data_IF_021238024275
#
_entry.id   IF_021238024275
#
_cell.length_a   1.000
_cell.length_b   1.000
_cell.length_c   1.000
_cell.angle_alpha   90.00
_cell.angle_beta   90.00
_cell.angle_gamma   90.00
#
_symmetry.space_group_name_H-M   'P 1'
#
loop_
_entity.id
_entity.type
_entity.pdbx_description
1 polymer ?
#
# COMPACT_ATOMS: atom_id res chain seq x y z
N UNK A 1 80.61 25.82 -13.48
CA UNK A 1 79.66 26.35 -14.54
C UNK A 1 78.76 26.48 -14.62
N UNK A 2 77.81 26.90 -14.61
CA UNK A 2 76.61 27.31 -15.34
C UNK A 2 75.40 26.14 -15.27
N UNK A 3 74.16 26.56 -14.81
CA UNK A 3 72.78 26.61 -14.65
C UNK A 3 72.66 26.47 -16.40
N UNK A 4 71.42 25.27 -17.01
CA UNK A 4 70.52 26.04 -17.71
C UNK A 4 69.62 24.85 -17.84
N UNK A 5 68.60 25.42 -17.01
CA UNK A 5 67.34 24.72 -17.46
C UNK A 5 66.67 24.61 -18.84
N UNK A 6 66.12 23.26 -19.18
CA UNK A 6 65.63 23.28 -20.57
C UNK A 6 64.39 22.05 -20.06
N UNK A 7 63.07 23.05 -20.50
CA UNK A 7 61.93 22.44 -20.84
C UNK A 7 61.61 21.38 -21.96
N UNK A 8 61.07 20.03 -21.36
CA UNK A 8 60.77 19.11 -22.99
C UNK A 8 59.19 19.20 -21.68
N UNK A 9 58.11 19.62 -22.76
CA UNK A 9 56.90 19.20 -22.79
C UNK A 9 56.77 18.44 -23.32
N UNK A 10 56.35 16.82 -22.70
CA UNK A 10 55.32 15.84 -23.62
C UNK A 10 54.14 15.87 -22.98
N UNK A 11 52.72 15.77 -24.29
CA UNK A 11 51.59 15.46 -23.58
C UNK A 11 51.74 13.84 -23.72
N UNK A 12 50.78 13.31 -22.84
CA UNK A 12 50.15 11.95 -23.16
C UNK A 12 48.97 12.13 -22.61
N UNK A 13 48.40 12.29 -23.63
CA UNK A 13 46.68 12.03 -23.09
C UNK A 13 46.74 10.47 -23.08
N UNK A 14 45.27 10.35 -21.58
CA UNK A 14 44.94 9.48 -21.34
C UNK A 14 44.47 9.24 -19.78
N UNK A 15 42.99 9.40 -20.27
CA UNK A 15 42.19 9.40 -18.95
C UNK A 15 41.99 8.03 -17.97
N UNK A 16 42.18 7.84 -16.78
CA UNK A 16 41.47 7.04 -16.41
C UNK A 16 41.16 7.62 -15.22
N UNK A 17 40.00 8.15 -15.15
CA UNK A 17 39.23 8.88 -13.23
C UNK A 17 39.19 7.23 -12.95
N UNK A 18 39.14 6.96 -12.04
CA UNK A 18 38.97 6.14 -11.28
C UNK A 18 37.56 6.78 -10.94
N UNK A 19 36.48 5.31 -11.14
CA UNK A 19 34.94 5.68 -11.11
C UNK A 19 34.96 5.03 -9.45
N UNK A 20 33.85 6.31 -8.62
CA UNK A 20 33.52 5.75 -7.65
C UNK A 20 32.57 4.88 -7.50
N UNK A 21 32.94 3.23 -7.24
CA UNK A 21 31.72 1.92 -6.61
C UNK A 21 30.49 3.11 -5.98
N UNK A 22 29.74 3.57 -6.29
CA UNK A 22 28.68 3.75 -5.69
C UNK A 22 27.78 2.85 -6.23
N UNK A 23 27.74 1.49 -5.26
CA UNK A 23 27.13 0.10 -5.25
C UNK A 23 26.85 -0.03 -3.83
N UNK A 24 25.38 1.41 -3.01
CA UNK A 24 24.97 1.19 -2.03
C UNK A 24 23.28 1.75 -2.26
N UNK A 25 22.99 0.99 -2.41
CA UNK A 25 21.98 0.62 -2.15
C UNK A 25 20.51 1.71 -2.32
N UNK A 26 20.18 2.76 -3.53
CA UNK A 26 19.26 3.48 -3.29
C UNK A 26 17.92 1.81 -2.90
N UNK A 27 17.96 1.10 -1.88
CA UNK A 27 16.22 1.01 -2.00
C UNK A 27 15.89 2.43 -1.64
N UNK A 28 15.36 3.55 -2.28
CA UNK A 28 15.04 4.41 -2.58
C UNK A 28 13.77 4.22 -2.10
N UNK A 29 12.98 4.36 -1.22
CA UNK A 29 11.47 5.02 -0.82
C UNK A 29 10.56 4.74 -2.02
N UNK A 30 10.33 3.36 -1.79
CA UNK A 30 9.40 2.20 -2.84
C UNK A 30 7.80 3.05 -2.32
N UNK A 31 7.04 4.05 -2.82
CA UNK A 31 5.77 4.21 -2.04
C UNK A 31 5.16 3.30 -1.95
N UNK A 32 4.94 3.56 -0.78
CA UNK A 32 4.45 2.43 0.36
C UNK A 32 2.98 2.25 -0.19
N UNK A 33 2.52 2.87 -1.36
CA UNK A 33 1.33 2.35 -1.95
C UNK A 33 1.95 3.02 -3.24
N UNK A 34 1.52 1.87 -4.17
CA UNK A 34 1.88 2.03 -5.90
C UNK A 34 0.94 3.31 -6.58
N UNK A 35 -0.34 3.60 -5.66
CA UNK A 35 -1.27 4.45 -6.71
C UNK A 35 -0.82 6.08 -6.23
N UNK A 36 -1.60 7.07 -7.00
CA UNK A 36 -1.66 8.52 -6.73
C UNK A 36 -2.54 8.65 -5.75
N UNK A 37 -2.20 8.47 -4.64
CA UNK A 37 -3.33 8.82 -3.36
C UNK A 37 -4.15 10.16 -3.57
N UNK A 38 -3.76 11.39 -4.15
CA UNK A 38 -4.31 12.28 -4.43
C UNK A 38 -5.23 12.25 -5.59
N UNK A 39 -5.20 11.10 -6.02
CA UNK A 39 -6.19 10.64 -7.57
C UNK A 39 -6.90 9.62 -7.16
N UNK A 40 -7.31 9.04 -5.90
CA UNK A 40 -7.87 7.99 -5.23
C UNK A 40 -8.78 8.61 -4.24
N UNK A 41 -10.03 7.83 -3.99
CA UNK A 41 -11.16 7.95 -2.85
C UNK A 41 -10.36 6.45 -1.97
N UNK A 42 -10.64 6.46 -0.62
CA UNK A 42 -10.62 5.43 0.26
C UNK A 42 -11.34 5.12 1.40
N UNK A 43 -12.12 3.99 1.12
CA UNK A 43 -12.90 4.03 2.38
C UNK A 43 -13.42 2.44 2.91
N UNK A 44 -13.35 2.47 4.15
CA UNK A 44 -13.06 1.93 5.06
C UNK A 44 -15.04 1.90 5.99
N UNK A 45 -15.58 0.91 5.63
CA UNK A 45 -16.56 -0.04 6.72
C UNK A 45 -16.80 -1.23 7.27
N UNK A 46 -17.01 -1.19 8.10
CA UNK A 46 -17.48 -2.21 9.03
C UNK A 46 -19.05 -2.87 8.58
N UNK A 47 -18.71 -4.49 8.58
CA UNK A 47 -19.81 -5.33 8.20
C UNK A 47 -20.04 -6.09 9.73
N UNK A 48 -21.22 -6.65 9.98
CA UNK A 48 -21.53 -7.72 10.85
C UNK A 48 -20.71 -8.39 11.08
N UNK A 49 -20.06 -9.01 9.83
CA UNK A 49 -18.76 -10.07 10.04
C UNK A 49 -17.67 -9.92 9.59
N UNK A 50 -17.46 -8.50 9.82
CA UNK A 50 -16.04 -7.95 9.25
C UNK A 50 -15.23 -6.61 8.94
N UNK A 51 -15.46 -6.34 7.38
CA UNK A 51 -15.11 -5.13 6.79
C UNK A 51 -15.08 -5.04 5.30
N UNK A 52 -15.06 -4.08 4.80
CA UNK A 52 -14.66 -3.66 3.65
C UNK A 52 -13.54 -2.57 2.95
N UNK A 53 -12.79 -2.65 2.97
CA UNK A 53 -11.65 -1.71 2.23
C UNK A 53 -11.82 -1.27 0.80
N UNK A 54 -12.00 -0.15 0.18
CA UNK A 54 -12.59 -0.02 -1.22
C UNK A 54 -11.61 1.51 -1.15
N UNK A 55 -10.97 1.02 -2.58
CA UNK A 55 -10.24 2.22 -3.40
C UNK A 55 -10.89 2.46 -4.73
N UNK A 56 -11.07 3.78 -4.87
CA UNK A 56 -11.48 3.87 -6.86
C UNK A 56 -10.16 5.29 -7.24
N UNK A 57 -10.69 5.11 -8.43
CA UNK A 57 -9.81 6.34 -8.84
C UNK A 57 -11.04 7.29 -9.04
N UNK A 58 -10.50 8.88 -8.90
CA UNK A 58 -11.55 10.08 -8.93
C UNK A 58 -11.65 10.09 -9.98
N UNK A 59 -10.93 9.71 -11.20
CA UNK A 59 -11.48 9.68 -12.63
C UNK A 59 -11.42 8.16 -13.28
N UNK A 60 -12.34 8.25 -14.06
CA UNK A 60 -12.30 7.12 -14.68
C UNK A 60 -11.69 6.64 -15.68
N UNK A 61 -10.82 7.55 -16.99
CA UNK A 61 -10.33 7.63 -17.72
C UNK A 61 -8.80 7.29 -17.78
N UNK A 62 -8.50 7.46 -16.12
CA UNK A 62 -7.29 7.14 -15.24
C UNK A 62 -7.11 5.70 -15.36
N UNK A 63 -6.63 5.23 -16.68
CA UNK A 63 -6.88 3.43 -16.60
C UNK A 63 -5.74 3.05 -15.97
N UNK A 64 -4.23 3.90 -16.07
CA UNK A 64 -3.06 3.47 -14.91
C UNK A 64 -3.56 3.83 -13.53
N UNK A 65 -3.65 4.80 -12.89
CA UNK A 65 -4.39 4.79 -11.85
C UNK A 65 -5.34 3.84 -11.44
N UNK A 66 -6.20 3.42 -12.11
CA UNK A 66 -7.14 2.10 -11.96
C UNK A 66 -6.68 1.17 -11.43
N UNK A 67 -5.65 0.74 -12.70
CA UNK A 67 -4.75 -0.66 -12.65
C UNK A 67 -3.74 -1.25 -11.52
N UNK A 68 -3.58 0.51 -11.18
CA UNK A 68 -2.00 0.31 -9.95
C UNK A 68 -2.93 -0.16 -9.04
N UNK A 69 -4.44 0.13 -8.52
CA UNK A 69 -5.32 0.55 -7.14
C UNK A 69 -5.90 -1.05 -6.99
N UNK A 70 -5.83 -1.26 -8.44
CA UNK A 70 -6.26 -3.32 -8.86
C UNK A 70 -5.24 -3.98 -8.30
N UNK A 71 -3.67 -4.05 -8.69
CA UNK A 71 -2.88 -4.57 -8.59
C UNK A 71 -2.31 -4.55 -6.92
N UNK A 72 -2.70 -3.37 -6.57
CA UNK A 72 -2.31 -3.10 -5.22
C UNK A 72 -3.41 -4.07 -4.14
N UNK A 73 -4.41 -3.59 -3.99
CA UNK A 73 -5.31 -4.57 -3.79
C UNK A 73 -5.31 -6.27 -4.03
N UNK A 74 -5.00 -6.76 -4.92
CA UNK A 74 -5.22 -7.90 -5.06
C UNK A 74 -3.95 -8.70 -4.59
N UNK A 75 -2.40 -7.66 -4.34
CA UNK A 75 -0.99 -8.25 -3.85
C UNK A 75 -1.88 -8.16 -2.01
N UNK A 76 -2.09 -7.05 -1.67
CA UNK A 76 -2.46 -6.91 -0.34
C UNK A 76 -3.36 -7.65 -0.29
N UNK A 77 -4.56 -7.95 -0.19
CA UNK A 77 -5.36 -9.51 -0.38
C UNK A 77 -4.58 -10.61 -0.34
N UNK A 78 -3.75 -10.94 -1.30
CA UNK A 78 -2.44 -11.96 -1.48
C UNK A 78 -1.64 -12.45 -0.33
N UNK A 79 -1.34 -10.68 0.40
CA UNK A 79 0.17 -10.91 1.37
C UNK A 79 -1.06 -11.42 2.97
N UNK A 80 -2.13 -11.05 2.83
CA UNK A 80 -3.16 -11.33 4.13
C UNK A 80 -3.66 -12.71 4.49
N UNK A 81 -4.15 -13.40 3.25
CA UNK A 81 -4.36 -14.66 2.89
C UNK A 81 -3.27 -15.59 3.54
N UNK A 82 -1.93 -15.17 3.59
CA UNK A 82 -0.50 -16.01 3.88
C UNK A 82 -0.29 -15.39 5.21
N UNK A 83 -1.06 -14.79 5.70
CA UNK A 83 -0.73 -14.29 7.46
C UNK A 83 0.19 -12.80 7.20
N UNK A 84 1.05 -12.44 5.83
CA UNK A 84 1.82 -11.91 5.82
C UNK A 84 1.08 -9.93 5.77
N UNK A 85 1.55 -9.66 7.55
CA UNK A 85 1.16 -8.37 7.55
C UNK A 85 2.40 -7.32 7.36
N UNK A 86 3.66 -7.64 6.83
CA UNK A 86 4.65 -6.81 6.80
C UNK A 86 4.59 -5.40 6.23
N UNK A 87 3.77 -5.20 5.39
CA UNK A 87 3.56 -3.66 4.34
C UNK A 87 2.45 -3.31 5.42
N UNK A 88 1.74 -3.67 6.52
CA UNK A 88 0.83 -2.94 6.91
C UNK A 88 1.67 -2.27 8.47
N UNK A 89 2.66 -3.51 8.68
CA UNK A 89 3.49 -2.96 9.83
C UNK A 89 5.02 -1.89 9.62
N UNK A 90 5.35 -1.83 8.41
CA UNK A 90 6.31 -0.83 8.04
C UNK A 90 5.20 0.27 7.64
N UNK A 91 4.21 0.14 7.72
CA UNK A 91 3.06 1.90 7.10
C UNK A 91 2.61 2.59 8.29
N UNK A 92 2.36 1.17 9.12
CA UNK A 92 1.40 1.75 10.12
C UNK A 92 2.12 1.68 11.74
N UNK A 93 2.70 1.12 11.64
CA UNK A 93 3.75 0.64 13.03
C UNK A 93 3.10 -1.15 13.06
N UNK A 94 3.73 -1.28 13.91
CA UNK A 94 3.19 -2.87 14.55
C UNK A 94 2.18 -2.87 15.78
N UNK A 95 1.86 -1.54 16.38
CA UNK A 95 1.08 -1.02 17.84
C UNK A 95 -0.24 -0.74 16.88
N UNK A 96 -0.67 -0.94 15.76
CA UNK A 96 -1.86 -0.30 15.18
C UNK A 96 -3.16 -1.15 15.99
N UNK A 97 -3.98 -0.60 16.34
CA UNK A 97 -5.31 -1.75 17.10
C UNK A 97 -5.81 -2.73 16.24
N UNK A 98 -5.65 -3.92 16.77
CA UNK A 98 -6.46 -4.93 16.08
C UNK A 98 -5.45 -6.04 15.04
N UNK A 99 -4.05 -4.95 14.55
CA UNK A 99 -3.12 -5.93 14.11
C UNK A 99 -2.96 -7.13 14.45
N UNK A 100 -1.87 -6.96 15.91
CA UNK A 100 -1.76 -8.13 16.87
C UNK A 100 -2.16 -9.50 16.69
N UNK A 101 -4.30 -9.38 17.05
CA UNK A 101 -4.39 -10.26 17.01
C UNK A 101 -5.02 -10.81 15.59
N UNK A 102 -4.69 -9.99 14.60
CA UNK A 102 -5.17 -10.31 13.43
C UNK A 102 -3.96 -11.71 12.73
N UNK A 103 -2.71 -11.13 13.28
CA UNK A 103 -1.49 -11.58 12.46
C UNK A 103 -1.53 -13.05 13.20
N UNK A 104 -2.28 -13.18 15.05
CA UNK A 104 -2.21 -14.64 14.81
C UNK A 104 -3.47 -15.50 14.64
N UNK A 105 -3.86 -14.89 13.80
CA UNK A 105 -5.31 -15.90 13.20
C UNK A 105 -4.63 -17.03 12.51
N UNK A 106 -5.51 -18.07 12.17
CA UNK A 106 -4.94 -19.51 12.13
C UNK A 106 -5.21 -19.22 10.17
N UNK A 107 -4.78 -19.98 8.97
CA UNK A 107 -4.83 -20.02 7.93
C UNK A 107 -6.32 -20.46 7.43
N UNK A 108 -7.17 -19.25 7.21
CA UNK A 108 -8.51 -19.04 6.72
C UNK A 108 -10.09 -19.06 8.01
N UNK A 109 -9.23 -18.44 9.24
CA UNK A 109 -10.18 -17.67 10.02
C UNK A 109 -9.98 -16.35 9.72
N UNK A 110 -9.92 -16.17 8.78
CA UNK A 110 -10.12 -14.63 8.42
C UNK A 110 -10.00 -14.94 7.04
N UNK A 111 -10.82 -14.57 6.46
CA UNK A 111 -10.88 -14.18 4.59
C UNK A 111 -10.92 -12.96 4.05
N UNK A 112 -9.55 -12.83 3.22
CA UNK A 112 -9.72 -11.78 2.50
C UNK A 112 -9.63 -11.84 1.04
N UNK A 113 -11.14 -11.40 0.44
CA UNK A 113 -11.90 -11.58 -0.87
C UNK A 113 -11.49 -10.35 -1.76
N UNK A 114 -10.40 -10.14 -2.46
CA UNK A 114 -10.01 -9.01 -3.28
C UNK A 114 -11.63 -9.36 -4.59
N UNK A 115 -12.23 -8.14 -4.94
CA UNK A 115 -13.24 -7.94 -6.06
C UNK A 115 -11.93 -6.81 -6.87
N UNK A 116 -12.23 -6.74 -8.47
CA UNK A 116 -11.66 -6.26 -9.10
C UNK A 116 -13.35 -5.16 -9.19
N UNK A 117 -13.05 -3.88 -9.85
CA UNK A 117 -14.19 -2.90 -10.28
C UNK A 117 -13.66 -1.87 -11.15
N UNK A 118 -14.50 -1.70 -12.02
CA UNK A 118 -14.19 -1.16 -13.37
C UNK A 118 -13.58 0.30 -13.11
N UNK A 119 -13.56 1.23 -11.80
CA UNK A 119 -13.04 2.22 -11.31
C UNK A 119 -12.10 2.06 -9.93
N UNK A 120 -11.82 0.85 -9.96
CA UNK A 120 -10.49 0.21 -8.67
C UNK A 120 -11.18 -0.87 -8.34
N UNK A 121 -11.10 -1.37 -7.00
CA UNK A 121 -11.12 -2.60 -6.62
C UNK A 121 -11.68 -2.30 -4.87
N UNK A 122 -11.99 -3.67 -4.61
CA UNK A 122 -12.27 -3.65 -2.72
C UNK A 122 -11.48 -5.35 -2.27
N UNK A 123 -11.52 -5.39 -0.93
CA UNK A 123 -11.19 -6.43 -0.11
C UNK A 123 -11.92 -6.64 0.99
N UNK A 124 -12.72 -7.56 0.85
CA UNK A 124 -14.08 -8.48 1.74
C UNK A 124 -13.00 -8.81 2.66
N UNK A 125 -12.94 -8.61 3.97
CA UNK A 125 -12.56 -8.91 5.06
C UNK A 125 -13.60 -9.62 5.89
N UNK A 126 -13.73 -11.28 6.51
CA UNK A 126 -14.75 -11.85 6.93
C UNK A 126 -14.31 -12.36 7.76
N UNK A 127 -14.97 -12.55 8.84
CA UNK A 127 -14.41 -14.01 10.08
C UNK A 127 -15.95 -14.58 10.66
N UNK A 128 -16.07 -15.62 11.25
CA UNK A 128 -17.03 -16.06 12.12
C UNK A 128 -16.72 -16.45 13.67
N UNK A 129 -15.39 -15.81 13.72
CA UNK A 129 -14.88 -15.91 15.11
C UNK A 129 -14.75 -14.51 16.24
N UNK A 130 -15.15 -14.65 17.05
CA UNK A 130 -15.85 -13.41 17.50
C UNK A 130 -14.41 -12.60 18.40
N UNK A 131 -13.83 -13.16 18.51
CA UNK A 131 -11.93 -12.23 18.94
C UNK A 131 -11.59 -11.57 17.44
N UNK A 132 -12.05 -12.51 16.20
CA UNK A 132 -11.37 -11.76 15.24
C UNK A 132 -11.67 -10.96 14.89
N UNK A 133 -13.49 -10.99 14.74
CA UNK A 133 -13.78 -9.42 14.63
C UNK A 133 -14.07 -8.59 15.53
N UNK A 134 -13.80 -8.60 16.40
CA UNK A 134 -13.19 -7.12 17.31
C UNK A 134 -12.22 -6.77 16.95
N UNK A 135 -10.74 -7.20 16.53
CA UNK A 135 -9.81 -7.34 16.11
C UNK A 135 -9.56 -6.66 15.05
N UNK A 136 -10.72 -7.05 14.06
CA UNK A 136 -10.86 -6.57 12.46
C UNK A 136 -11.31 -5.18 12.78
N UNK A 137 -12.72 -5.06 13.60
CA UNK A 137 -13.05 -3.50 13.72
C UNK A 137 -12.23 -2.78 14.68
N UNK A 138 -11.43 -2.84 15.59
CA UNK A 138 -10.74 -2.41 16.21
C UNK A 138 -9.37 -1.71 15.09
N UNK A 139 -8.66 -2.65 14.09
CA UNK A 139 -7.84 -2.12 12.96
C UNK A 139 -8.98 -1.23 12.25
N UNK A 140 -10.03 -1.64 11.69
CA UNK A 140 -10.80 -1.00 10.41
C UNK A 140 -10.87 0.91 11.05
N UNK A 141 -11.41 0.94 12.51
CA UNK A 141 -11.46 2.30 13.54
C UNK A 141 -10.09 3.17 13.53
N UNK A 142 -8.95 2.19 13.35
CA UNK A 142 -7.48 2.71 13.45
C UNK A 142 -7.05 3.45 12.12
N UNK A 143 -7.48 2.47 10.89
CA UNK A 143 -7.70 3.03 9.70
C UNK A 143 -8.14 3.91 9.54
N UNK A 144 -9.50 4.13 10.01
CA UNK A 144 -10.40 5.11 9.46
C UNK A 144 -10.04 6.99 10.07
N UNK A 145 -9.58 6.09 11.51
CA UNK A 145 -8.74 7.66 12.14
C UNK A 145 -7.30 8.02 11.67
N UNK A 146 -7.01 7.09 11.15
CA UNK A 146 -5.38 7.91 9.76
C UNK A 146 -5.65 8.05 8.95
N UNK A 147 -6.84 7.33 8.36
CA UNK A 147 -6.64 8.13 6.31
C UNK A 147 -7.64 8.75 6.39
N UNK A 148 -8.96 8.78 7.38
CA UNK A 148 -10.12 8.90 6.81
C UNK A 148 -11.27 7.98 6.34
N UNK A 149 -12.28 8.20 5.47
CA UNK A 149 -13.08 7.23 5.01
C UNK A 149 -14.10 8.11 4.09
N UNK A 150 -13.91 7.69 2.58
CA UNK A 150 -14.39 8.67 1.59
C UNK A 150 -15.77 7.96 1.69
N UNK A 151 -17.07 9.13 1.21
CA UNK A 151 -18.15 8.77 0.90
C UNK A 151 -17.87 8.36 -0.57
N UNK A 152 -17.98 7.16 -1.11
CA UNK A 152 -17.83 7.00 -2.83
C UNK A 152 -19.64 6.46 -3.38
N UNK A 153 -19.28 6.84 -4.64
CA UNK A 153 -20.77 7.53 -5.29
C UNK A 153 -21.82 5.93 -5.31
N UNK A 154 -21.10 4.79 -4.75
CA UNK A 154 -22.01 3.81 -5.24
C UNK A 154 -22.85 3.30 -4.38
N UNK A 155 -22.21 3.75 -3.23
CA UNK A 155 -22.73 3.67 -1.96
C UNK A 155 -24.15 4.45 -1.20
N UNK A 156 -24.49 5.28 -1.90
CA UNK A 156 -25.23 5.65 -1.11
C UNK A 156 -27.26 5.46 -1.92
N UNK A 157 -27.70 4.53 -2.46
CA UNK A 157 -28.60 4.07 -3.40
C UNK A 157 -28.68 2.70 -2.38
N UNK A 158 -28.45 1.93 -1.18
CA UNK A 158 -28.79 0.73 -0.55
C UNK A 158 -29.04 1.23 1.40
N UNK A 159 -29.45 2.35 1.67
CA UNK A 159 -29.41 2.96 2.70
C UNK A 159 -30.72 3.36 3.18
N UNK A 160 -32.18 2.92 1.87
CA UNK A 160 -33.35 3.07 1.91
C UNK A 160 -33.86 1.36 2.48
N UNK A 161 -34.03 1.71 4.12
CA UNK A 161 -34.87 0.70 4.89
C UNK A 161 -36.14 0.58 4.33
N UNK A 162 -37.06 -0.02 3.76
CA UNK A 162 -38.50 -0.46 3.78
C UNK A 162 -38.76 0.34 4.84
N UNK A 163 -39.33 1.31 4.75
CA UNK A 163 -40.36 1.59 6.24
C UNK A 163 -42.01 0.91 6.29
N UNK A 164 -41.96 -0.11 6.90
CA UNK A 164 -42.88 -1.13 7.45
C UNK A 164 -43.74 0.32 7.55
#
# INVERSE_FOLDING_TARGET
>A
MKTILLLIVALFAGGAAAKPTAELSSAAHSPLVPYDRAQALESFSKTVHGGILHIVAKSADNAEQIRRIQDYLRQTAAEFQKGDFSSTERYHGPDMPGLAQMKVAQPGEIRFDFKRLPDGGQIHFSTEYAPLLTALHHWFDAQIAEHGSAALPEHSQHHATPTE
#
